data_IF_459042896652
#
_entry.id   IF_459042896652
#
_cell.length_a   1.000
_cell.length_b   1.000
_cell.length_c   1.000
_cell.angle_alpha   90.00
_cell.angle_beta   90.00
_cell.angle_gamma   90.00
#
_symmetry.space_group_name_H-M   'P 1'
#
loop_
_entity.id
_entity.type
_entity.pdbx_description
1 polymer ?
#
# COMPACT_ATOMS: atom_id res chain seq x y z
N UNK A 1 -3.08 7.84 11.60
CA UNK A 1 -4.36 7.54 10.79
C UNK A 1 -3.31 6.45 9.81
N UNK A 2 -4.03 5.71 9.23
CA UNK A 2 -3.27 4.57 8.20
C UNK A 2 -3.18 4.99 6.86
N UNK A 3 -2.03 4.70 6.01
CA UNK A 3 -2.38 5.33 4.99
C UNK A 3 -1.58 4.11 4.32
N UNK A 4 -2.20 4.28 2.70
CA UNK A 4 -1.49 3.16 1.94
C UNK A 4 -1.33 3.82 0.74
N UNK A 5 0.05 3.28 -0.02
CA UNK A 5 0.72 3.84 -1.03
C UNK A 5 -0.85 3.72 -2.74
N UNK A 6 -0.63 4.97 -3.18
CA UNK A 6 -1.87 5.70 -4.16
C UNK A 6 -0.98 5.93 -5.30
N UNK A 7 -1.48 5.18 -6.45
CA UNK A 7 -1.14 5.60 -7.58
C UNK A 7 -1.53 6.44 -8.62
N UNK A 8 -1.68 7.32 -8.94
CA UNK A 8 -2.02 8.49 -9.79
C UNK A 8 -1.43 8.89 -10.74
N UNK A 9 -2.75 8.91 -12.20
CA UNK A 9 -1.46 9.16 -13.52
C UNK A 9 -1.34 10.81 -13.46
N UNK A 10 -1.02 11.68 -14.56
CA UNK A 10 -0.57 12.86 -14.56
C UNK A 10 -1.73 13.50 -14.95
N UNK A 11 -2.60 13.45 -14.75
CA UNK A 11 -4.12 13.59 -14.45
C UNK A 11 -4.56 13.84 -12.96
N UNK A 12 -4.56 13.14 -12.43
CA UNK A 12 -4.60 13.43 -10.85
C UNK A 12 -5.44 11.83 -10.73
N UNK A 13 -6.02 11.04 -11.73
CA UNK A 13 -7.08 9.70 -11.54
C UNK A 13 -6.12 8.56 -10.62
N UNK A 14 -6.85 8.25 -10.09
CA UNK A 14 -6.30 6.56 -9.24
C UNK A 14 -6.51 5.54 -9.54
N UNK A 15 -5.40 4.33 -9.78
CA UNK A 15 -5.38 3.54 -10.48
C UNK A 15 -4.87 2.15 -9.55
N UNK A 16 -5.89 1.34 -10.02
CA UNK A 16 -5.78 0.35 -9.61
C UNK A 16 -4.53 -0.67 -9.37
N UNK A 17 -4.26 -1.34 -8.45
CA UNK A 17 -2.85 -2.20 -8.24
C UNK A 17 -3.11 -3.12 -9.59
N UNK A 18 -4.23 -3.44 -9.86
CA UNK A 18 -4.24 -4.70 -10.93
C UNK A 18 -3.80 -3.96 -12.22
N UNK A 19 -3.82 -2.48 -12.07
CA UNK A 19 -3.37 -1.58 -13.39
C UNK A 19 -2.10 -1.59 -13.33
N UNK A 20 -0.98 -1.88 -12.72
CA UNK A 20 0.39 -1.18 -12.38
C UNK A 20 1.20 -1.85 -13.26
N UNK A 21 2.76 -1.71 -13.59
CA UNK A 21 3.68 -2.76 -13.54
C UNK A 21 5.10 -1.52 -12.20
N UNK A 22 5.01 -2.83 -11.98
CA UNK A 22 6.44 -2.09 -11.25
C UNK A 22 7.80 -2.41 -12.15
N UNK A 23 8.50 -1.35 -12.81
CA UNK A 23 9.94 -1.36 -13.15
C UNK A 23 11.18 -1.57 -12.37
N UNK A 24 10.54 -0.83 -11.52
CA UNK A 24 12.07 -0.91 -10.57
C UNK A 24 11.08 -0.20 -8.82
N UNK A 25 12.48 -0.02 -8.09
CA UNK A 25 11.54 0.43 -6.46
C UNK A 25 10.44 1.57 -6.93
N UNK A 26 11.36 2.70 -7.46
CA UNK A 26 10.49 3.97 -7.68
C UNK A 26 9.55 4.06 -8.85
N UNK A 27 9.92 3.20 -9.59
CA UNK A 27 9.32 3.71 -10.93
C UNK A 27 8.31 2.53 -11.12
N UNK A 28 6.62 3.20 -11.74
CA UNK A 28 5.56 2.00 -11.34
C UNK A 28 4.89 3.28 -13.19
N UNK A 29 4.97 2.41 -13.75
CA UNK A 29 3.87 2.61 -14.55
C UNK A 29 2.08 2.44 -14.81
N UNK A 30 1.40 2.49 -15.65
CA UNK A 30 0.01 2.00 -15.89
C UNK A 30 0.46 0.96 -17.06
N UNK A 31 -0.45 -0.46 -16.92
CA UNK A 31 -0.21 -1.44 -17.35
C UNK A 31 -0.69 -1.30 -19.32
N UNK A 32 -1.65 -0.74 -19.36
CA UNK A 32 -2.15 -0.33 -20.78
C UNK A 32 -1.59 0.92 -21.18
N UNK A 33 -1.90 2.07 -20.93
CA UNK A 33 -0.76 3.24 -21.43
C UNK A 33 0.73 3.41 -21.28
N UNK A 34 1.52 2.47 -20.42
CA UNK A 34 2.55 2.66 -20.43
C UNK A 34 3.23 4.14 -19.43
N UNK A 35 2.45 5.11 -19.03
CA UNK A 35 2.61 6.15 -18.98
C UNK A 35 3.00 6.19 -17.56
N UNK A 36 4.16 6.67 -16.72
CA UNK A 36 4.34 6.92 -15.08
C UNK A 36 3.79 7.36 -14.37
N UNK A 37 3.30 6.36 -13.05
CA UNK A 37 2.32 7.46 -12.46
C UNK A 37 3.32 7.42 -11.26
N UNK A 38 2.57 8.91 -10.20
CA UNK A 38 3.03 9.10 -9.04
C UNK A 38 2.49 8.47 -7.79
N UNK A 39 3.39 8.03 -6.77
CA UNK A 39 3.41 7.19 -5.87
C UNK A 39 3.33 8.48 -4.68
N UNK A 40 2.11 8.64 -4.11
CA UNK A 40 2.12 9.11 -2.42
C UNK A 40 1.70 8.11 -1.39
N UNK A 41 1.67 8.62 -0.38
CA UNK A 41 0.96 7.99 0.95
C UNK A 41 0.13 8.51 1.03
N UNK A 42 -1.25 8.07 1.44
CA UNK A 42 -2.57 8.52 1.75
C UNK A 42 -3.37 7.87 2.60
N UNK A 43 -4.38 8.58 3.62
CA UNK A 43 -5.42 8.01 3.88
C UNK A 43 -5.94 6.89 2.83
N UNK A 44 -6.34 5.38 3.46
CA UNK A 44 -6.73 4.54 2.93
C UNK A 44 -8.05 4.26 3.22
N UNK A 45 -8.63 4.54 1.38
CA UNK A 45 -10.39 4.47 1.31
C UNK A 45 -10.11 3.83 -0.12
N UNK A 46 -11.37 3.07 -0.53
CA UNK A 46 -12.04 2.69 -1.68
C UNK A 46 -11.79 2.95 -2.99
N UNK A 47 -11.80 4.39 -2.95
CA UNK A 47 -12.06 5.46 -4.43
C UNK A 47 -10.50 5.36 -4.84
N UNK A 48 -9.68 5.18 -3.78
CA UNK A 48 -8.13 5.37 -3.85
C UNK A 48 -7.54 4.13 -4.46
N UNK A 49 -7.69 3.16 -4.18
CA UNK A 49 -7.37 1.48 -4.84
C UNK A 49 -6.18 1.23 -3.79
N UNK A 50 -6.24 2.08 -2.37
CA UNK A 50 -4.85 1.88 -1.33
C UNK A 50 -5.16 0.98 -0.45
N UNK A 51 -6.78 0.40 -0.08
CA UNK A 51 -7.05 -0.43 0.69
C UNK A 51 -5.83 -1.54 0.53
N UNK A 52 -5.74 -2.31 2.13
CA UNK A 52 -5.31 -3.86 2.08
C UNK A 52 -6.34 -4.49 3.14
N UNK A 53 -6.50 -5.69 2.89
CA UNK A 53 -7.72 -6.63 2.98
C UNK A 53 -7.09 -7.07 4.39
N UNK A 54 -7.60 -6.74 5.41
CA UNK A 54 -6.86 -7.64 7.14
C UNK A 54 -6.76 -8.86 7.02
N UNK A 55 -7.66 -9.86 6.14
CA UNK A 55 -7.88 -11.11 6.28
C UNK A 55 -7.29 -11.68 5.40
N UNK A 56 -6.39 -10.82 4.47
CA UNK A 56 -5.27 -11.44 3.41
C UNK A 56 -3.70 -11.98 4.61
N UNK A 57 -3.89 -10.55 5.40
CA UNK A 57 -2.69 -10.76 6.41
C UNK A 57 -2.70 -11.72 7.83
N UNK A 58 -3.69 -11.80 7.58
CA UNK A 58 -4.80 -12.75 9.04
C UNK A 58 -3.93 -14.63 8.57
N UNK A 59 -4.60 -14.34 6.96
CA UNK A 59 -4.46 -16.07 6.58
C UNK A 59 -2.84 -16.15 6.08
N UNK A 60 -1.96 -14.95 5.86
CA UNK A 60 -0.59 -15.08 5.32
C UNK A 60 0.48 -15.25 6.81
N UNK A 61 0.15 -14.43 8.04
CA UNK A 61 0.90 -14.75 8.90
C UNK A 61 0.37 -15.19 10.29
N UNK A 62 -1.25 -15.25 10.45
CA UNK A 62 -1.94 -15.25 11.57
C UNK A 62 -1.90 -13.84 12.23
N UNK A 63 -2.94 -14.04 13.66
CA UNK A 63 -4.20 -13.23 14.05
C UNK A 63 -3.06 -12.72 14.89
N UNK A 64 -1.84 -13.25 15.70
CA UNK A 64 -1.33 -12.92 17.01
C UNK A 64 -0.44 -11.82 16.14
N UNK A 65 0.22 -12.45 14.96
CA UNK A 65 1.54 -11.21 14.39
C UNK A 65 0.93 -10.39 13.71
N UNK A 66 -0.46 -9.99 13.34
CA UNK A 66 -0.90 -9.41 12.62
C UNK A 66 -1.21 -8.00 13.64
N UNK A 67 -1.94 -8.73 14.87
CA UNK A 67 -2.13 -7.79 15.89
C UNK A 67 -1.04 -6.68 16.41
N UNK A 68 0.36 -8.16 16.65
CA UNK A 68 1.66 -7.24 17.19
C UNK A 68 2.08 -6.54 16.12
N UNK A 69 1.91 -6.49 14.59
CA UNK A 69 2.59 -5.55 13.61
C UNK A 69 1.48 -4.31 13.65
N UNK A 70 0.36 -4.77 14.05
CA UNK A 70 -0.32 -3.31 13.75
C UNK A 70 0.06 -2.35 15.28
N UNK A 71 0.32 -2.46 16.48
CA UNK A 71 1.02 -2.27 17.31
C UNK A 71 2.54 -1.44 17.39
N UNK A 72 2.99 -2.09 16.35
CA UNK A 72 4.70 -2.09 16.34
C UNK A 72 5.03 -0.67 15.18
N UNK A 73 6.31 -0.36 15.21
CA UNK A 73 7.07 0.72 14.31
C UNK A 73 6.39 1.97 14.75
N UNK A 74 5.50 2.22 15.17
CA UNK A 74 4.77 3.49 14.58
C UNK A 74 3.81 3.83 16.35
N UNK A 75 3.81 5.23 16.80
CA UNK A 75 3.22 5.33 17.84
C UNK A 75 1.86 5.54 17.70
N UNK A 76 0.25 5.07 18.76
CA UNK A 76 -0.89 5.18 17.92
C UNK A 76 -1.44 5.92 17.42
N UNK A 77 -1.06 7.61 18.18
CA UNK A 77 -1.10 8.77 17.14
C UNK A 77 -0.27 9.10 16.17
N UNK A 78 0.16 8.65 15.50
CA UNK A 78 1.35 8.66 14.10
C UNK A 78 0.30 8.34 13.21
N UNK A 79 1.02 9.27 11.83
CA UNK A 79 0.26 8.52 10.58
C UNK A 79 1.21 7.17 10.07
N UNK A 80 0.74 6.19 10.22
CA UNK A 80 1.42 5.36 9.18
C UNK A 80 1.00 4.63 8.24
N UNK A 81 2.28 4.45 7.39
CA UNK A 81 2.57 3.96 6.46
C UNK A 81 2.43 2.36 5.86
N UNK A 82 1.55 1.74 5.63
CA UNK A 82 1.04 0.17 6.05
C UNK A 82 1.44 -0.25 4.80
N UNK A 83 2.18 -1.38 4.90
CA UNK A 83 2.68 -2.47 3.41
C UNK A 83 2.56 -3.26 4.56
N UNK A 84 2.19 -4.27 3.17
CA UNK A 84 1.78 -5.91 3.70
C UNK A 84 3.84 -6.84 3.61
N UNK A 85 4.15 -5.96 2.42
CA UNK A 85 5.59 -6.84 2.59
C UNK A 85 6.44 -6.44 3.41
N UNK A 86 6.78 -6.88 4.61
CA UNK A 86 7.27 -7.11 5.51
C UNK A 86 8.47 -7.62 5.33
N UNK A 87 9.94 -7.67 4.56
CA UNK A 87 10.87 -8.31 4.57
C UNK A 87 11.38 -8.10 6.16
N UNK A 88 11.04 -8.96 7.42
CA UNK A 88 11.39 -8.94 8.65
C UNK A 88 12.01 -10.30 8.67
N UNK A 89 13.46 -9.83 8.13
CA UNK A 89 14.38 -10.76 9.10
C UNK A 89 14.45 -10.01 9.93
N UNK A 90 13.82 -11.27 10.86
CA UNK A 90 13.95 -11.28 12.44
C UNK A 90 15.56 -11.80 12.50
#
# INVERSE_FOLDING_TARGET
MVQGKTYKTSSGQYVSKDNIITIDKNTVIHSLTKEPLQIDWEKMSKSKYNGIDPEEIIDQYGVDFTRILMLTFVHPRSLRNFNCNYNLVI
#
